data_IF_424236406765
#
_entry.id   IF_424236406765
#
_cell.length_a   1.000
_cell.length_b   1.000
_cell.length_c   1.000
_cell.angle_alpha   90.00
_cell.angle_beta   90.00
_cell.angle_gamma   90.00
#
_symmetry.space_group_name_H-M   'P 1'
#
loop_
_entity.id
_entity.type
_entity.pdbx_description
1 polymer ?
#
# COMPACT_ATOMS: atom_id res chain seq x y z
N UNK A 1 20.70 -4.07 -2.59
CA UNK A 1 20.01 -4.29 -1.50
C UNK A 1 18.06 -3.99 -1.95
N UNK A 2 17.30 -5.23 -2.59
CA UNK A 2 16.71 -4.25 -3.05
C UNK A 2 15.50 -4.05 -2.42
N UNK A 3 14.51 -3.82 -3.25
CA UNK A 3 12.72 -3.10 -2.22
C UNK A 3 12.27 -4.52 -1.41
N UNK A 4 12.29 -5.45 -2.01
CA UNK A 4 12.24 -6.95 -1.48
C UNK A 4 12.97 -7.17 -0.19
N UNK A 5 14.30 -6.69 -0.08
CA UNK A 5 15.03 -7.06 1.38
C UNK A 5 14.32 -5.77 2.15
N UNK A 6 14.34 -5.20 1.99
CA UNK A 6 14.03 -3.92 2.91
C UNK A 6 12.18 -4.33 3.02
N UNK A 7 11.53 -4.74 2.26
CA UNK A 7 9.94 -4.80 2.63
C UNK A 7 9.67 -6.61 3.44
N UNK A 8 10.36 -7.33 3.10
CA UNK A 8 11.11 -8.66 4.31
C UNK A 8 10.85 -8.41 5.57
N UNK A 9 12.50 -7.32 5.17
CA UNK A 9 12.88 -6.69 6.36
C UNK A 9 11.65 -6.03 7.58
N UNK A 10 10.95 -5.29 6.75
CA UNK A 10 10.25 -4.50 7.82
C UNK A 10 8.74 -5.62 8.03
N UNK A 11 8.50 -6.29 7.62
CA UNK A 11 7.52 -7.81 7.33
C UNK A 11 7.97 -8.31 8.76
N UNK A 12 9.24 -8.67 8.82
CA UNK A 12 10.18 -9.57 9.80
C UNK A 12 9.79 -8.54 11.16
N UNK A 13 9.87 -7.42 10.98
CA UNK A 13 10.15 -6.41 12.36
C UNK A 13 8.68 -6.82 12.84
N UNK A 14 7.64 -6.99 12.40
CA UNK A 14 6.39 -7.44 12.85
C UNK A 14 6.45 -9.10 13.16
N UNK A 15 6.94 -9.68 13.07
CA UNK A 15 7.16 -11.22 13.13
C UNK A 15 6.83 -11.61 14.79
N UNK A 16 6.03 -11.76 15.22
CA UNK A 16 5.04 -12.67 16.31
C UNK A 16 4.62 -13.70 15.93
N UNK A 17 3.71 -13.47 14.99
CA UNK A 17 2.92 -14.71 13.96
C UNK A 17 3.40 -15.39 12.61
N UNK A 18 2.71 -16.76 12.39
CA UNK A 18 3.17 -17.16 11.56
C UNK A 18 2.10 -17.15 10.44
N UNK A 19 0.99 -16.25 10.58
CA UNK A 19 0.11 -16.04 10.06
C UNK A 19 0.31 -14.41 9.93
N UNK A 20 -0.12 -13.57 8.74
CA UNK A 20 -0.24 -12.04 8.31
C UNK A 20 -1.25 -11.52 7.60
N UNK A 21 -1.99 -11.06 7.70
CA UNK A 21 -3.24 -10.17 6.72
C UNK A 21 -2.69 -8.72 6.45
N UNK A 22 -2.36 -8.46 5.16
CA UNK A 22 -1.94 -7.14 4.86
C UNK A 22 -3.08 -6.96 3.39
N UNK A 23 -3.82 -5.33 3.93
CA UNK A 23 -4.57 -4.80 2.59
C UNK A 23 -3.38 -3.53 1.95
N UNK A 24 -3.72 -3.97 1.02
CA UNK A 24 -2.94 -2.99 -0.32
C UNK A 24 -3.86 -2.36 -1.01
N UNK A 25 -3.65 -0.69 -0.70
CA UNK A 25 -4.44 0.10 -0.85
C UNK A 25 -3.86 1.19 -1.65
N UNK A 26 -4.80 2.39 -2.09
CA UNK A 26 -3.72 3.13 -2.66
C UNK A 26 -4.59 3.69 -4.01
N UNK A 27 -4.69 4.61 -4.94
CA UNK A 27 -5.45 5.22 -5.78
C UNK A 27 -5.15 4.30 -6.96
N UNK A 28 -6.11 4.27 -7.91
CA UNK A 28 -5.75 3.31 -9.20
C UNK A 28 -4.81 3.46 -9.98
N UNK A 29 -4.27 2.45 -10.75
CA UNK A 29 -2.82 2.78 -11.35
C UNK A 29 -1.60 2.88 -10.61
N UNK A 30 -1.50 2.90 -8.93
CA UNK A 30 -0.82 3.04 -8.25
C UNK A 30 0.57 1.71 -8.21
N UNK A 31 0.00 0.74 -9.01
CA UNK A 31 0.77 -0.56 -9.09
C UNK A 31 0.36 -1.25 -8.64
N UNK A 32 -0.55 -1.13 -7.38
CA UNK A 32 -0.98 -2.20 -6.28
C UNK A 32 -0.66 -3.87 -6.68
N UNK A 33 -1.69 -4.17 -7.81
CA UNK A 33 -1.95 -5.65 -8.22
C UNK A 33 -0.29 -5.77 -9.05
N UNK A 34 0.35 -5.37 -9.45
CA UNK A 34 1.84 -5.49 -9.88
C UNK A 34 2.49 -5.84 -8.72
N UNK A 35 2.06 -5.05 -7.42
CA UNK A 35 3.12 -5.61 -6.24
C UNK A 35 2.56 -6.71 -5.79
N UNK A 36 1.72 -7.05 -5.70
CA UNK A 36 1.26 -8.35 -5.22
C UNK A 36 1.64 -9.40 -6.01
N UNK A 37 1.84 -9.38 -7.79
CA UNK A 37 1.73 -10.22 -8.26
C UNK A 37 3.48 -11.00 -7.92
N UNK A 38 4.03 -9.65 -7.89
CA UNK A 38 5.47 -9.68 -7.57
C UNK A 38 6.21 -10.31 -6.34
N UNK A 39 5.06 -9.67 -5.23
CA UNK A 39 5.37 -10.39 -3.85
C UNK A 39 5.23 -12.43 -4.16
N UNK A 40 3.94 -12.45 -5.15
CA UNK A 40 3.33 -13.90 -5.23
C UNK A 40 4.23 -14.68 -5.99
N UNK A 41 4.59 -14.49 -6.96
CA UNK A 41 5.51 -15.23 -7.97
C UNK A 41 6.63 -14.92 -7.88
N UNK A 42 7.22 -13.83 -7.34
CA UNK A 42 9.13 -13.85 -7.18
C UNK A 42 9.33 -12.90 -8.21
N UNK A 43 8.43 -12.69 -9.63
CA UNK A 43 8.71 -11.96 -10.68
C UNK A 43 7.57 -10.84 -11.16
N UNK A 44 7.77 -10.11 -11.64
CA UNK A 44 6.96 -9.31 -12.74
C UNK A 44 6.42 -9.21 -13.63
N UNK A 45 4.77 -9.44 -13.79
CA UNK A 45 4.31 -9.62 -14.89
C UNK A 45 3.57 -7.73 -15.87
N UNK A 46 4.16 -7.84 -16.87
CA UNK A 46 3.78 -6.82 -17.70
C UNK A 46 2.05 -6.53 -17.28
N UNK A 47 1.19 -7.51 -17.81
CA UNK A 47 0.01 -7.62 -18.17
C UNK A 47 -1.04 -7.22 -16.27
N UNK A 48 -1.11 -5.91 -16.18
CA UNK A 48 -2.59 -6.02 -14.86
C UNK A 48 -3.01 -5.22 -15.42
N UNK A 49 -4.83 -6.37 -15.65
CA UNK A 49 -5.80 -5.88 -15.77
C UNK A 49 -6.30 -5.08 -14.43
N UNK A 50 -6.85 -3.71 -14.49
CA UNK A 50 -7.30 -3.01 -13.28
C UNK A 50 -8.14 -3.89 -12.82
N UNK A 51 -8.04 -4.17 -11.41
CA UNK A 51 -9.39 -4.86 -10.33
C UNK A 51 -10.75 -4.46 -10.22
N UNK A 52 -11.31 -5.33 -10.14
CA UNK A 52 -13.20 -4.97 -10.47
C UNK A 52 -12.81 -5.32 -8.92
N UNK A 53 -13.67 -4.20 -8.17
CA UNK A 53 -13.98 -4.35 -6.80
C UNK A 53 -12.64 -4.93 -5.76
N UNK A 54 -12.71 -6.25 -5.28
CA UNK A 54 -11.65 -6.45 -4.49
C UNK A 54 -11.27 -8.02 -4.92
N UNK A 55 -9.96 -8.28 -4.75
CA UNK A 55 -8.99 -9.69 -4.77
C UNK A 55 -8.69 -10.18 -3.62
N UNK A 56 -8.47 -11.17 -3.21
CA UNK A 56 -8.21 -11.93 -2.21
C UNK A 56 -6.31 -12.27 -2.58
N UNK A 57 -5.28 -12.36 -1.87
CA UNK A 57 -4.16 -13.82 -3.02
C UNK A 57 -3.95 -14.02 -1.22
N UNK A 58 -3.65 -15.14 -1.10
CA UNK A 58 -2.86 -15.99 -0.19
C UNK A 58 -1.52 -16.30 -1.11
N UNK A 59 -0.08 -15.54 -0.23
CA UNK A 59 0.99 -16.43 -0.33
C UNK A 59 1.61 -16.81 0.86
N UNK A 60 2.27 -18.16 0.70
CA UNK A 60 2.66 -18.45 1.78
C UNK A 60 4.53 -18.61 0.73
N UNK A 61 5.61 -18.38 2.18
CA UNK A 61 6.38 -18.38 1.86
C UNK A 61 7.32 -18.49 3.23
N UNK A 62 7.88 -20.07 3.14
CA UNK A 62 8.40 -20.39 4.59
C UNK A 62 7.21 -20.66 5.37
N UNK A 63 7.45 -19.90 6.74
CA UNK A 63 6.45 -20.11 7.93
C UNK A 63 5.38 -18.86 7.79
N UNK A 64 5.53 -18.21 6.65
CA UNK A 64 4.98 -16.88 6.99
C UNK A 64 3.68 -17.06 5.84
N UNK A 65 2.52 -16.87 5.82
CA UNK A 65 1.11 -16.79 5.14
C UNK A 65 1.02 -15.33 4.87
N UNK A 66 0.55 -14.89 3.93
CA UNK A 66 0.87 -13.10 3.95
C UNK A 66 -0.63 -13.26 3.13
N UNK A 67 -2.17 -13.15 3.60
CA UNK A 67 -3.19 -12.22 2.44
C UNK A 67 -2.74 -11.54 2.59
N UNK A 68 -2.91 -10.82 1.07
CA UNK A 68 -3.07 -9.49 0.26
C UNK A 68 -4.62 -9.65 -0.11
N UNK A 69 -4.99 -8.15 0.18
CA UNK A 69 -6.22 -8.26 -0.11
C UNK A 69 -5.87 -6.68 -1.12
N UNK A 70 -5.84 -6.70 -2.04
CA UNK A 70 -6.08 -5.50 -3.46
C UNK A 70 -7.05 -5.04 -3.75
N UNK A 71 -7.62 -4.04 -3.53
CA UNK A 71 -9.11 -3.30 -3.67
C UNK A 71 -8.58 -2.06 -4.65
N UNK A 72 -9.38 -2.06 -5.34
CA UNK A 72 -9.70 -1.49 -6.68
C UNK A 72 -9.76 -0.07 -6.26
N UNK A 73 -8.67 1.06 -6.57
CA UNK A 73 -8.45 2.44 -6.04
C UNK A 73 -9.39 3.32 -6.88
N UNK A 74 -10.39 2.75 -7.67
CA UNK A 74 -11.18 3.78 -7.91
C UNK A 74 -12.06 4.32 -7.19
N UNK A 75 -12.53 5.84 -7.04
CA UNK A 75 -13.16 6.33 -6.05
C UNK A 75 -14.70 5.66 -5.55
N UNK A 76 -15.38 5.23 -6.19
CA UNK A 76 -16.55 3.89 -5.62
C UNK A 76 -16.21 3.13 -5.20
N UNK A 77 -15.36 2.71 -4.40
CA UNK A 77 -14.82 1.40 -4.30
C UNK A 77 -13.71 1.84 -3.11
N UNK A 78 -13.67 3.14 -2.93
CA UNK A 78 -12.40 4.00 -1.56
C UNK A 78 -13.25 3.49 -0.29
N UNK A 79 -14.90 3.52 0.02
CA UNK A 79 -15.77 3.79 0.92
C UNK A 79 -15.47 2.11 1.67
N UNK A 80 -15.32 0.51 0.47
CA UNK A 80 -14.72 -0.57 1.06
C UNK A 80 -13.45 -0.41 1.99
N UNK A 81 -12.53 0.56 1.65
CA UNK A 81 -11.00 0.83 2.24
C UNK A 81 -10.87 0.54 3.79
N UNK A 82 -11.77 1.12 4.13
CA UNK A 82 -12.11 1.33 5.82
C UNK A 82 -12.48 -0.39 5.99
N UNK A 83 -13.54 -0.83 5.56
CA UNK A 83 -13.82 -2.64 5.68
C UNK A 83 -12.64 -3.60 5.82
N UNK A 84 -11.89 -3.46 4.93
CA UNK A 84 -10.72 -4.52 4.71
C UNK A 84 -10.01 -3.96 4.83
N UNK A 85 -9.24 -3.31 5.79
CA UNK A 85 -8.20 -2.74 6.73
C UNK A 85 -8.70 -3.15 7.99
N UNK A 86 -9.89 -3.17 8.74
CA UNK A 86 -10.04 -3.36 10.08
C UNK A 86 -9.04 -5.34 10.59
N UNK A 87 -8.92 -5.02 11.60
CA UNK A 87 -7.91 -6.72 11.88
C UNK A 87 -6.85 -7.17 10.99
N UNK A 88 -6.57 -6.56 10.20
CA UNK A 88 -4.98 -6.56 9.32
C UNK A 88 -3.68 -6.26 10.54
N UNK A 89 -2.78 -7.71 10.35
CA UNK A 89 -1.60 -6.86 10.52
C UNK A 89 -0.66 -6.01 10.19
N UNK A 90 -1.53 -5.51 9.51
CA UNK A 90 -0.66 -3.63 8.30
C UNK A 90 -1.37 -3.84 7.35
N UNK A 91 -1.68 -1.89 7.32
CA UNK A 91 -1.73 -1.55 5.79
C UNK A 91 -0.77 -0.87 4.91
N UNK A 92 -0.76 -1.55 3.72
CA UNK A 92 0.48 -1.03 2.48
C UNK A 92 -0.27 -0.18 2.07
N UNK A 93 -0.51 1.10 1.99
CA UNK A 93 -0.54 2.40 0.80
C UNK A 93 0.26 2.26 -0.10
N UNK A 94 -0.06 2.18 -1.30
CA UNK A 94 0.65 2.46 -2.66
C UNK A 94 0.57 3.13 -3.25
N UNK A 95 1.19 4.85 -3.32
CA UNK A 95 1.12 5.73 -4.29
C UNK A 95 2.21 5.54 -5.61
N UNK A 96 1.37 6.27 -6.39
CA UNK A 96 2.01 6.27 -7.90
C UNK A 96 3.23 7.94 -7.74
N UNK A 97 4.38 7.61 -7.52
CA UNK A 97 5.22 8.90 -7.44
C UNK A 97 5.82 9.52 -8.57
N UNK A 98 5.54 8.94 -9.68
CA UNK A 98 5.71 9.11 -11.23
C UNK A 98 4.83 10.43 -11.19
N UNK A 99 3.15 10.22 -11.21
CA UNK A 99 1.88 11.06 -11.04
C UNK A 99 1.70 11.86 -9.86
N UNK A 100 2.18 12.73 -10.42
CA UNK A 100 2.05 14.35 -9.16
C UNK A 100 0.86 14.52 -9.34
N UNK A 101 -0.29 14.23 -10.10
CA UNK A 101 -1.51 14.97 -10.18
C UNK A 101 -2.21 13.78 -8.89
N UNK A 102 -2.12 13.33 -9.04
CA UNK A 102 -2.90 11.48 -8.23
C UNK A 102 -2.47 12.14 -6.46
N UNK A 103 -0.43 12.41 -6.41
CA UNK A 103 -0.38 12.78 -5.01
C UNK A 103 -1.12 13.37 -3.85
N UNK A 104 -1.77 14.65 -4.28
CA UNK A 104 -2.64 15.56 -3.79
C UNK A 104 -4.03 14.91 -3.18
N UNK A 105 -4.60 13.90 -4.05
CA UNK A 105 -5.67 13.10 -4.10
C UNK A 105 -5.69 11.92 -3.47
N UNK A 106 -3.76 11.07 -3.62
CA UNK A 106 -3.48 9.93 -2.15
C UNK A 106 -3.09 10.59 -0.81
N UNK A 107 -2.86 11.43 -0.91
CA UNK A 107 -3.15 12.39 0.59
C UNK A 107 -3.88 12.28 1.39
N UNK A 108 -5.32 12.80 0.81
CA UNK A 108 -6.40 13.17 1.00
C UNK A 108 -7.15 11.74 1.85
N UNK A 109 -7.05 10.92 0.85
CA UNK A 109 -7.73 9.57 0.73
C UNK A 109 -6.75 8.92 2.05
N UNK A 110 -5.57 9.07 2.08
CA UNK A 110 -4.64 8.50 3.39
C UNK A 110 -5.43 9.23 5.03
N UNK A 111 -5.37 10.52 4.56
CA UNK A 111 -5.31 11.08 5.68
C UNK A 111 -7.04 10.80 6.45
N UNK A 112 -8.03 10.61 5.46
CA UNK A 112 -9.22 10.54 6.10
C UNK A 112 -9.70 9.25 6.13
N UNK A 113 -8.88 7.76 5.50
CA UNK A 113 -8.23 6.64 6.34
C UNK A 113 -8.02 6.64 7.48
N UNK A 114 -6.54 6.86 7.89
CA UNK A 114 -6.39 6.94 9.20
C UNK A 114 -6.64 7.70 10.02
N UNK A 115 -7.81 8.80 10.09
CA UNK A 115 -8.85 9.03 11.00
C UNK A 115 -9.75 8.32 11.15
N UNK A 116 -9.73 7.15 10.48
CA UNK A 116 -11.13 6.34 11.08
C UNK A 116 -10.57 5.45 12.23
N UNK A 117 -11.49 5.61 13.60
CA UNK A 117 -11.38 5.23 14.71
C UNK A 117 -11.67 3.40 14.63
N UNK A 118 -11.66 2.76 13.94
CA UNK A 118 -11.75 1.22 13.39
C UNK A 118 -10.48 0.77 13.50
N UNK A 119 -9.59 1.85 12.54
CA UNK A 119 -8.05 1.22 11.98
C UNK A 119 -6.74 1.68 13.35
N UNK A 120 -7.42 2.21 14.39
CA UNK A 120 -6.84 2.72 15.33
C UNK A 120 -5.27 1.67 15.77
N UNK A 121 -3.95 1.90 15.67
CA UNK A 121 -3.15 1.35 15.85
C UNK A 121 -2.64 0.24 15.22
N UNK A 122 -3.42 -0.02 13.72
CA UNK A 122 -2.75 -1.17 12.99
C UNK A 122 -1.49 -0.46 12.54
N UNK A 123 -0.12 -0.75 11.98
CA UNK A 123 0.65 -0.26 11.38
C UNK A 123 0.27 0.01 9.73
N UNK A 124 0.97 1.30 9.26
CA UNK A 124 0.70 1.97 8.40
C UNK A 124 1.85 1.88 7.57
N UNK A 125 2.38 1.31 6.35
CA UNK A 125 3.77 1.62 5.44
C UNK A 125 3.16 2.33 4.26
N UNK A 126 3.77 3.00 3.97
CA UNK A 126 3.57 3.91 2.65
C UNK A 126 4.75 3.54 1.94
N UNK A 127 3.93 3.16 0.51
CA UNK A 127 5.47 2.99 -0.84
C UNK A 127 4.87 3.73 -1.47
N UNK A 128 6.06 4.41 -1.95
CA UNK A 128 6.05 5.38 -3.24
C UNK A 128 6.95 4.30 -4.32
N UNK A 129 5.55 3.96 -5.57
CA UNK A 129 5.78 2.88 -6.64
C UNK A 129 5.91 4.05 -7.73
N UNK A 130 7.33 2.89 -9.13
CA UNK A 130 7.05 3.82 -9.81
C UNK A 130 8.24 4.77 -9.98
N UNK A 131 8.96 4.58 -9.17
CA UNK A 131 10.39 5.00 -8.67
C UNK A 131 11.59 4.74 -10.19
N UNK A 132 10.96 4.31 -11.24
CA UNK A 132 11.90 3.94 -12.42
C UNK A 132 11.99 5.00 -13.33
N UNK A 133 10.72 5.93 -13.36
CA UNK A 133 9.81 7.10 -14.21
C UNK A 133 10.89 8.45 -13.72
N UNK A 134 11.42 9.18 -15.07
CA UNK A 134 12.18 10.19 -14.80
C UNK A 134 11.04 11.30 -13.61
N UNK A 135 9.78 11.02 -13.47
CA UNK A 135 8.59 12.21 -13.06
C UNK A 135 8.46 11.85 -11.78
N UNK A 136 9.23 11.13 -11.26
CA UNK A 136 9.05 10.18 -9.92
C UNK A 136 9.88 10.92 -8.47
N UNK A 137 8.86 11.36 -7.72
CA UNK A 137 9.04 12.28 -6.67
C UNK A 137 9.99 11.48 -5.89
N UNK A 138 11.41 12.54 -5.00
CA UNK A 138 12.10 11.97 -4.39
C UNK A 138 11.42 11.44 -2.98
N UNK A 139 12.25 10.85 -1.88
CA UNK A 139 11.60 10.59 -0.98
C UNK A 139 10.91 11.21 0.13
N UNK A 140 12.22 12.29 -0.05
CA UNK A 140 11.72 13.30 0.95
C UNK A 140 10.72 14.10 0.28
N UNK A 141 10.25 14.41 -0.92
CA UNK A 141 9.32 15.11 -1.77
C UNK A 141 7.93 14.64 -1.31
N UNK A 142 8.13 13.19 -1.31
CA UNK A 142 6.68 12.52 -1.57
C UNK A 142 6.40 12.54 0.43
N UNK A 143 7.15 12.60 1.30
CA UNK A 143 6.93 12.60 2.57
C UNK A 143 6.31 14.11 2.89
N UNK A 144 7.29 14.88 2.07
CA UNK A 144 6.33 16.52 2.60
C UNK A 144 5.26 16.58 2.24
N UNK A 145 4.99 16.31 0.60
CA UNK A 145 3.17 16.22 0.35
C UNK A 145 2.59 15.42 0.92
N UNK A 146 2.82 14.35 1.48
CA UNK A 146 1.93 13.40 2.30
C UNK A 146 1.63 14.18 3.51
N UNK A 147 2.60 14.39 4.51
CA UNK A 147 2.94 14.85 5.86
C UNK A 147 2.92 16.57 6.04
N UNK A 148 2.76 17.13 4.78
CA UNK A 148 2.56 18.81 4.89
C UNK A 148 1.69 19.76 6.00
N UNK A 149 0.82 19.30 6.09
CA UNK A 149 -0.73 19.34 7.09
C UNK A 149 -0.47 19.35 8.56
N UNK A 150 0.47 17.46 8.32
CA UNK A 150 0.78 17.83 9.84
C UNK A 150 1.77 18.04 10.80
N UNK A 151 2.92 18.73 9.94
CA UNK A 151 3.50 19.82 10.87
C UNK A 151 3.21 20.68 10.85
N UNK A 152 1.82 21.44 10.57
CA UNK A 152 1.47 22.51 11.17
C UNK A 152 0.72 22.22 12.44
N UNK A 153 0.24 21.01 13.27
CA UNK A 153 -0.17 21.04 14.42
C UNK A 153 0.64 20.55 15.23
N UNK A 154 2.13 20.90 15.31
CA UNK A 154 2.95 20.98 16.46
C UNK A 154 3.37 22.38 17.26
#
# INVERSE_FOLDING_TARGET
MGLWDSLLNWLRSLFFKQEMELSLIGLQNAGKTSLVNAIATGGYTEDSIPTVGFNMRKVTKGNVTIKLWDIGGQRRFRTMWERYCRGVSAIVYVVDVADRDSVPIARTELLDLIMKPSLDGIPLLVLGNKIDKSEALSKQALVDQLWQSCMDLK
#
